data_IF_458931819238
#
_entry.id   IF_458931819238
#
_cell.length_a   1.000
_cell.length_b   1.000
_cell.length_c   1.000
_cell.angle_alpha   90.00
_cell.angle_beta   90.00
_cell.angle_gamma   90.00
#
_symmetry.space_group_name_H-M   'P 1'
#
loop_
_entity.id
_entity.type
_entity.pdbx_description
1 polymer ?
#
# COMPACT_ATOMS: atom_id res chain seq x y z
N UNK A 1 68.06 -39.80 -12.73
CA UNK A 1 67.62 -40.12 -11.91
C UNK A 1 66.17 -39.97 -11.62
N UNK A 2 65.32 -41.14 -11.86
CA UNK A 2 64.19 -41.51 -11.05
C UNK A 2 62.85 -40.48 -10.85
N UNK A 3 61.59 -40.60 -12.04
CA UNK A 3 60.27 -40.24 -12.02
C UNK A 3 60.06 -40.25 -10.61
N UNK A 4 59.39 -39.19 -9.71
CA UNK A 4 57.96 -40.02 -9.56
C UNK A 4 56.73 -39.11 -9.60
N UNK A 5 55.74 -39.26 -10.01
CA UNK A 5 54.14 -38.93 -10.38
C UNK A 5 53.50 -38.64 -9.06
N UNK A 6 52.70 -37.58 -8.77
CA UNK A 6 51.35 -38.16 -8.35
C UNK A 6 50.51 -37.26 -8.58
N UNK A 7 49.86 -37.44 -9.28
CA UNK A 7 48.23 -37.08 -9.58
C UNK A 7 47.27 -36.91 -8.87
N UNK A 8 46.47 -35.84 -8.64
CA UNK A 8 44.93 -35.95 -8.15
C UNK A 8 44.56 -35.00 -8.85
N UNK A 9 43.48 -35.42 -9.75
CA UNK A 9 42.79 -35.60 -10.65
C UNK A 9 41.33 -34.89 -9.76
N UNK A 10 40.71 -33.81 -9.38
CA UNK A 10 39.21 -33.94 -9.42
C UNK A 10 38.63 -32.77 -10.08
N UNK A 11 38.30 -33.08 -11.52
CA UNK A 11 37.54 -31.94 -12.16
C UNK A 11 36.60 -32.01 -11.31
N UNK A 12 35.86 -30.44 -10.92
CA UNK A 12 34.20 -30.29 -11.20
C UNK A 12 34.08 -28.68 -11.77
N UNK A 13 34.11 -28.60 -13.17
CA UNK A 13 33.26 -27.29 -13.22
C UNK A 13 32.27 -26.35 -12.80
N UNK A 14 32.22 -25.34 -12.76
CA UNK A 14 31.02 -24.63 -13.07
C UNK A 14 31.23 -22.97 -13.73
N UNK A 15 31.54 -22.37 -14.29
CA UNK A 15 31.53 -21.03 -15.27
C UNK A 15 29.67 -20.95 -14.28
N UNK A 16 29.97 -19.83 -13.87
CA UNK A 16 28.74 -18.56 -13.57
C UNK A 16 29.07 -17.53 -13.75
N UNK A 17 29.18 -17.13 -14.40
CA UNK A 17 29.63 -15.12 -15.09
C UNK A 17 28.93 -14.47 -13.85
N UNK A 18 29.82 -13.45 -13.85
CA UNK A 18 28.63 -12.00 -13.61
C UNK A 18 27.30 -12.11 -13.75
N UNK A 19 26.29 -11.96 -13.45
CA UNK A 19 25.41 -11.09 -14.11
C UNK A 19 24.56 -10.76 -12.96
N UNK A 20 24.82 -9.23 -12.60
CA UNK A 20 24.19 -8.28 -11.73
C UNK A 20 22.65 -8.34 -11.44
N UNK A 21 22.41 -8.64 -10.50
CA UNK A 21 20.68 -8.88 -10.46
C UNK A 21 20.27 -7.30 -11.41
N UNK A 22 19.91 -7.73 -12.36
CA UNK A 22 19.13 -6.05 -12.57
C UNK A 22 17.97 -6.05 -11.90
N UNK A 23 17.96 -4.49 -11.08
CA UNK A 23 16.83 -3.68 -10.66
C UNK A 23 16.10 -4.07 -11.98
N UNK A 24 15.14 -4.73 -11.82
CA UNK A 24 13.51 -5.15 -12.22
C UNK A 24 13.18 -3.70 -12.53
N UNK A 25 13.50 -2.51 -12.76
CA UNK A 25 12.28 -1.61 -13.45
C UNK A 25 11.30 -2.76 -13.89
N UNK A 26 9.88 -1.79 -13.03
CA UNK A 26 8.89 -2.53 -14.22
C UNK A 26 8.32 -2.75 -15.79
N UNK A 27 8.93 -3.55 -16.31
CA UNK A 27 8.59 -3.81 -17.71
C UNK A 27 7.20 -3.30 -17.70
N UNK A 28 6.84 -1.94 -18.63
CA UNK A 28 5.77 -1.91 -18.73
C UNK A 28 5.72 -2.34 -20.50
N UNK A 29 4.09 -2.85 -20.49
CA UNK A 29 4.52 -2.82 -22.39
C UNK A 29 4.70 -2.02 -23.11
N UNK A 30 5.35 -2.38 -24.00
CA UNK A 30 5.66 -2.07 -25.39
C UNK A 30 4.44 -1.04 -26.23
N UNK A 31 3.86 -0.26 -26.07
CA UNK A 31 2.49 0.63 -25.90
C UNK A 31 2.05 1.46 -25.49
N UNK A 32 2.32 2.34 -25.52
CA UNK A 32 1.83 3.59 -24.74
C UNK A 32 -0.07 3.31 -25.41
N UNK A 33 -0.77 3.00 -24.56
CA UNK A 33 -2.29 2.90 -24.51
C UNK A 33 -1.97 4.23 -23.78
N UNK A 34 -1.63 5.40 -24.39
CA UNK A 34 -2.22 7.01 -23.88
C UNK A 34 -3.81 6.93 -23.70
N UNK A 35 -4.13 5.92 -22.71
CA UNK A 35 -5.33 6.57 -21.81
C UNK A 35 -5.21 7.92 -21.85
N UNK A 36 -5.69 8.61 -22.16
CA UNK A 36 -5.37 9.93 -21.89
C UNK A 36 -6.47 10.09 -20.36
N UNK A 37 -5.65 10.80 -19.51
CA UNK A 37 -6.01 11.39 -18.40
C UNK A 37 -7.41 12.27 -18.13
N UNK A 38 -8.30 12.08 -19.40
CA UNK A 38 -9.80 12.10 -19.43
C UNK A 38 -10.53 10.86 -19.20
N UNK A 39 -9.51 9.70 -18.12
CA UNK A 39 -10.01 8.54 -17.86
C UNK A 39 -11.28 8.95 -16.38
N UNK A 40 -12.48 8.12 -16.57
CA UNK A 40 -13.09 8.33 -15.37
C UNK A 40 -12.37 7.63 -14.10
N UNK A 41 -11.24 7.01 -13.87
CA UNK A 41 -10.54 6.61 -13.40
C UNK A 41 -9.99 7.81 -12.42
N UNK A 42 -9.31 8.29 -13.03
CA UNK A 42 -8.58 9.44 -12.87
C UNK A 42 -8.76 11.01 -12.22
N UNK A 43 -10.43 10.86 -12.62
CA UNK A 43 -11.51 11.93 -12.33
C UNK A 43 -12.06 11.53 -10.95
N UNK A 44 -11.90 10.31 -10.56
CA UNK A 44 -12.35 10.21 -9.25
C UNK A 44 -11.26 10.00 -7.75
N UNK A 45 -10.48 9.87 -8.48
CA UNK A 45 -9.01 9.82 -7.70
C UNK A 45 -8.33 11.85 -7.62
N UNK A 46 -8.91 12.59 -8.40
CA UNK A 46 -8.68 14.04 -8.64
C UNK A 46 -10.00 14.60 -7.22
N UNK A 47 -11.01 13.86 -7.25
CA UNK A 47 -12.23 13.99 -6.93
C UNK A 47 -11.43 13.75 -5.28
N UNK A 48 -10.50 12.55 -5.03
CA UNK A 48 -10.56 11.91 -3.49
C UNK A 48 -9.30 12.76 -3.21
N UNK A 49 -8.13 13.20 -3.60
CA UNK A 49 -7.91 14.18 -3.39
C UNK A 49 -8.16 15.61 -2.96
N UNK A 50 -8.95 16.11 -3.73
CA UNK A 50 -10.17 17.60 -3.12
C UNK A 50 -10.68 17.18 -2.15
N UNK A 51 -11.10 16.25 -1.98
CA UNK A 51 -12.36 16.04 -0.76
C UNK A 51 -11.71 15.33 0.48
N UNK A 52 -10.96 14.45 0.56
CA UNK A 52 -10.92 13.38 1.33
C UNK A 52 -8.77 13.75 2.14
N UNK A 53 -8.08 13.95 0.83
CA UNK A 53 -6.68 13.71 1.49
C UNK A 53 -6.17 14.79 2.13
N UNK A 54 -6.85 15.67 2.44
CA UNK A 54 -6.42 17.06 3.67
C UNK A 54 -6.94 15.94 5.67
N UNK A 55 -8.11 15.29 5.44
CA UNK A 55 -8.46 14.60 6.21
C UNK A 55 -7.58 13.66 6.65
N UNK A 56 -6.59 14.67 7.34
CA UNK A 56 -5.56 13.49 8.06
C UNK A 56 -5.77 12.77 9.62
N UNK A 57 -4.95 12.05 9.87
CA UNK A 57 -5.26 11.28 11.18
C UNK A 57 -4.50 12.39 12.07
N UNK A 58 -5.07 12.86 13.45
CA UNK A 58 -5.19 14.03 14.30
C UNK A 58 -3.35 13.37 14.74
N UNK A 59 -2.30 14.33 15.05
CA UNK A 59 -1.18 14.40 15.99
C UNK A 59 -1.67 14.22 17.05
N UNK A 60 -0.96 12.98 17.71
CA UNK A 60 -1.15 12.97 19.09
C UNK A 60 0.14 14.01 19.83
N UNK A 61 -0.72 14.43 20.74
CA UNK A 61 -0.56 15.22 21.96
C UNK A 61 1.30 14.99 22.26
N UNK A 62 2.01 16.09 22.16
CA UNK A 62 3.16 15.88 23.42
C UNK A 62 3.51 16.46 24.44
N UNK A 63 2.36 17.15 24.71
CA UNK A 63 1.95 17.39 26.03
C UNK A 63 0.47 17.62 26.04
N UNK A 64 0.50 17.21 27.71
CA UNK A 64 -1.16 17.07 27.64
C UNK A 64 -2.35 15.48 27.41
N UNK A 65 -3.40 15.30 27.97
CA UNK A 65 -4.48 14.78 27.64
C UNK A 65 -5.26 14.36 27.19
N UNK A 66 -5.43 14.15 26.06
CA UNK A 66 -6.62 14.19 25.43
C UNK A 66 -7.89 13.04 26.17
N UNK A 67 -8.85 13.40 26.53
CA UNK A 67 -10.25 12.84 27.22
C UNK A 67 -10.66 11.56 25.68
N UNK A 68 -11.53 10.46 26.13
CA UNK A 68 -11.15 9.38 25.01
C UNK A 68 -12.33 10.43 24.15
N UNK A 69 -13.51 11.51 24.37
CA UNK A 69 -14.31 12.41 23.66
C UNK A 69 -13.72 13.08 22.76
N UNK A 70 -12.69 13.98 23.13
CA UNK A 70 -12.05 14.83 22.57
C UNK A 70 -11.04 13.78 21.39
N UNK A 71 -10.97 12.78 21.57
CA UNK A 71 -9.99 11.94 20.85
C UNK A 71 -10.80 11.42 19.87
N UNK A 72 -12.24 10.70 20.12
CA UNK A 72 -12.58 10.71 18.85
C UNK A 72 -13.63 11.72 18.12
N UNK A 73 -13.41 12.59 18.53
CA UNK A 73 -13.75 14.21 17.98
C UNK A 73 -13.14 14.33 16.91
N UNK A 74 -11.60 14.18 17.18
CA UNK A 74 -10.31 14.77 16.44
C UNK A 74 -10.05 13.51 15.51
N UNK A 75 -10.75 12.05 15.82
CA UNK A 75 -10.32 10.78 14.40
C UNK A 75 -11.07 10.84 14.17
N UNK A 76 -12.95 11.63 13.61
CA UNK A 76 -13.81 11.85 13.11
C UNK A 76 -13.72 12.17 11.45
N UNK A 77 -12.65 13.27 11.24
CA UNK A 77 -12.22 13.01 9.55
C UNK A 77 -11.67 12.24 9.38
N UNK A 78 -10.40 11.40 10.07
CA UNK A 78 -9.68 10.60 9.53
C UNK A 78 -10.61 9.02 9.03
N UNK A 79 -11.24 8.88 10.05
CA UNK A 79 -12.60 7.92 9.76
C UNK A 79 -13.20 8.03 8.94
N UNK A 80 -13.65 9.12 8.44
CA UNK A 80 -14.63 9.81 7.11
C UNK A 80 -13.52 9.08 5.55
N UNK A 81 -12.07 9.46 5.70
CA UNK A 81 -11.33 9.74 4.75
C UNK A 81 -10.91 7.56 4.44
N UNK A 82 -11.32 6.72 6.17
CA UNK A 82 -10.68 5.38 5.81
C UNK A 82 -11.91 4.95 5.33
N UNK A 83 -12.64 5.02 5.64
CA UNK A 83 -14.36 4.69 4.68
C UNK A 83 -14.48 5.08 2.94
N UNK A 84 -13.61 5.55 2.75
CA UNK A 84 -14.18 6.18 1.58
C UNK A 84 -12.14 5.41 0.91
N UNK A 85 -11.48 5.44 1.61
CA UNK A 85 -10.55 4.29 0.88
C UNK A 85 -10.54 2.98 1.30
N UNK A 86 -11.75 2.65 2.00
CA UNK A 86 -12.16 1.42 2.12
C UNK A 86 -13.00 0.79 0.97
N UNK A 87 -14.25 1.68 0.26
CA UNK A 87 -14.48 2.14 -0.97
C UNK A 87 -13.80 1.81 -1.76
N UNK A 88 -13.41 2.40 -1.77
CA UNK A 88 -12.23 2.17 -3.59
C UNK A 88 -11.07 1.02 -3.39
N UNK A 89 -10.93 1.01 -2.33
CA UNK A 89 -9.92 -0.82 -2.09
C UNK A 89 -10.94 -2.09 -2.39
N UNK A 90 -12.22 -1.90 -2.04
CA UNK A 90 -13.25 -2.62 -2.03
C UNK A 90 -13.60 -2.95 -3.50
N UNK A 91 -13.70 -1.95 -4.57
CA UNK A 91 -13.82 -1.78 -5.70
C UNK A 91 -12.53 -2.58 -6.43
N UNK A 92 -11.82 -1.79 -6.08
CA UNK A 92 -10.06 -2.80 -6.91
C UNK A 92 -9.91 -4.04 -6.26
N UNK A 93 -10.59 -4.62 -5.72
CA UNK A 93 -10.24 -6.30 -5.16
C UNK A 93 -11.25 -7.06 -5.66
N UNK A 94 -12.87 -6.34 -6.01
CA UNK A 94 -13.85 -7.06 -6.88
C UNK A 94 -13.91 -7.08 -8.28
N UNK A 95 -12.88 -5.70 -8.86
CA UNK A 95 -13.13 -5.65 -10.31
C UNK A 95 -12.02 -6.69 -10.60
N UNK A 96 -11.98 -7.78 -11.11
CA UNK A 96 -11.07 -8.71 -11.69
C UNK A 96 -9.97 -8.53 -13.06
N UNK A 97 -10.37 -7.36 -13.36
CA UNK A 97 -9.18 -6.65 -14.28
C UNK A 97 -8.41 -5.59 -14.23
N UNK A 98 -8.88 -5.43 -13.04
CA UNK A 98 -8.17 -4.28 -12.26
C UNK A 98 -7.19 -5.38 -11.00
N UNK A 99 -7.94 -6.40 -10.62
CA UNK A 99 -6.67 -7.12 -9.41
C UNK A 99 -5.92 -7.83 -10.48
N UNK A 100 -6.51 -8.52 -11.45
CA UNK A 100 -5.31 -9.00 -12.31
C UNK A 100 -3.91 -8.14 -13.02
N UNK A 101 -4.38 -7.40 -13.02
CA UNK A 101 -3.18 -5.93 -13.66
C UNK A 101 -2.23 -5.66 -12.24
N UNK A 102 -2.49 -5.52 -10.84
CA UNK A 102 -1.97 -5.91 -9.72
C UNK A 102 -1.12 -6.26 -9.39
N UNK A 103 0.13 -6.06 -8.80
CA UNK A 103 1.45 -6.93 -8.60
C UNK A 103 0.77 -7.14 -7.20
N UNK A 104 1.58 -8.54 -7.05
CA UNK A 104 1.37 -9.44 -5.53
C UNK A 104 1.52 -8.33 -4.36
N UNK A 105 2.33 -7.16 -4.34
CA UNK A 105 2.61 -6.51 -3.40
C UNK A 105 1.56 -5.32 -3.06
N UNK A 106 0.80 -5.36 -4.12
CA UNK A 106 -0.52 -3.97 -4.47
C UNK A 106 -1.89 -4.71 -4.07
N UNK A 107 -1.44 -6.20 -4.34
CA UNK A 107 -2.58 -6.87 -3.68
C UNK A 107 -2.78 -7.29 -2.36
N UNK A 108 -1.86 -7.52 -1.83
CA UNK A 108 -1.25 -7.72 -0.27
C UNK A 108 -1.55 -6.60 0.46
N UNK A 109 -1.00 -5.34 0.23
CA UNK A 109 -1.84 -3.74 0.34
C UNK A 109 -3.12 -3.40 0.51
N UNK A 110 -3.90 -4.19 -0.65
CA UNK A 110 -5.16 -3.58 -0.75
C UNK A 110 -5.82 -4.65 -0.22
N UNK A 111 -5.37 -5.38 0.79
CA UNK A 111 -5.89 -6.63 1.03
C UNK A 111 -6.14 -6.39 3.02
N UNK A 112 -4.95 -5.71 3.29
CA UNK A 112 -4.40 -5.44 4.73
C UNK A 112 -5.77 -4.27 5.69
N UNK A 113 -6.74 -4.91 6.40
CA UNK A 113 -8.00 -4.13 7.13
C UNK A 113 -7.14 -3.72 7.64
N UNK A 114 -8.09 -2.08 7.35
CA UNK A 114 -7.82 -0.65 8.02
C UNK A 114 -8.59 -1.40 9.56
N UNK A 115 -7.99 -0.21 10.43
CA UNK A 115 -7.91 -0.34 11.65
C UNK A 115 -9.38 0.32 12.30
N UNK A 116 -10.32 -0.55 12.84
CA UNK A 116 -11.86 0.34 13.56
C UNK A 116 -11.74 1.17 14.82
N UNK A 117 -11.77 2.12 14.27
CA UNK A 117 -11.39 3.04 15.23
C UNK A 117 -12.19 3.56 16.03
N UNK A 118 -13.65 2.46 16.42
CA UNK A 118 -14.77 3.33 17.04
C UNK A 118 -14.70 2.90 18.48
N UNK A 119 -15.72 3.33 19.29
CA UNK A 119 -15.97 3.07 20.65
C UNK A 119 -15.84 2.19 21.04
N UNK A 120 -16.32 1.12 20.75
CA UNK A 120 -16.00 -0.32 21.66
C UNK A 120 -14.39 -0.67 21.55
N UNK A 121 -14.19 -1.04 20.15
CA UNK A 121 -12.99 -1.01 19.72
C UNK A 121 -11.46 -0.87 20.58
N UNK A 122 -11.44 0.75 20.97
CA UNK A 122 -10.30 1.64 21.17
C UNK A 122 -10.79 1.42 22.98
N UNK A 123 -12.18 1.02 23.66
CA UNK A 123 -12.29 0.45 25.30
C UNK A 123 -11.60 -0.88 24.93
N UNK A 124 -11.85 -1.92 24.21
CA UNK A 124 -11.40 -3.45 24.71
C UNK A 124 -9.84 -4.09 24.28
N UNK A 125 -9.35 -3.34 22.70
CA UNK A 125 -8.15 -3.60 22.48
C UNK A 125 -7.00 -3.10 23.02
N UNK A 126 -6.81 -1.50 23.56
CA UNK A 126 -5.58 -1.06 24.27
C UNK A 126 -6.04 -0.54 25.58
N UNK A 127 -4.83 -1.52 26.69
CA UNK A 127 -4.28 -0.70 27.43
C UNK A 127 -3.88 0.29 27.67
N UNK A 128 -3.31 1.16 26.98
CA UNK A 128 -2.66 2.06 27.27
C UNK A 128 -2.21 2.95 25.87
N UNK A 129 -2.18 4.36 26.04
CA UNK A 129 -1.53 5.11 24.83
C UNK A 129 -0.49 4.88 24.28
N UNK A 130 0.32 4.37 24.58
CA UNK A 130 1.52 3.94 23.85
C UNK A 130 1.40 2.92 22.71
N UNK A 131 0.16 2.33 23.09
CA UNK A 131 -0.61 1.39 21.50
C UNK A 131 -1.26 1.74 20.58
N UNK A 132 -2.36 2.66 20.87
CA UNK A 132 -3.20 4.05 20.00
C UNK A 132 -2.23 4.36 19.34
N UNK A 133 -0.86 5.52 20.07
CA UNK A 133 0.06 6.00 18.98
C UNK A 133 0.54 5.29 18.04
N UNK A 134 0.90 4.34 18.63
CA UNK A 134 1.48 3.13 17.50
C UNK A 134 0.84 2.63 16.69
N UNK A 135 -0.37 2.29 16.89
CA UNK A 135 -1.23 1.94 15.79
C UNK A 135 -1.92 2.78 14.61
N UNK A 136 -1.76 3.98 15.58
CA UNK A 136 -2.24 5.20 14.51
C UNK A 136 -1.01 5.70 13.68
N UNK A 137 0.25 5.34 13.83
CA UNK A 137 1.01 5.42 12.96
C UNK A 137 1.24 4.47 11.91
N UNK A 138 0.78 3.12 12.51
CA UNK A 138 1.18 2.05 11.94
C UNK A 138 -0.56 2.50 10.59
N UNK A 139 -1.55 2.93 11.03
CA UNK A 139 -2.77 3.00 10.02
C UNK A 139 -2.18 3.78 9.46
N UNK A 140 -1.28 5.53 9.43
CA UNK A 140 -0.95 6.53 8.82
C UNK A 140 0.04 5.72 7.65
N UNK A 141 0.85 5.30 7.63
CA UNK A 141 1.61 4.35 6.53
C UNK A 141 0.71 3.35 5.67
N UNK A 142 -0.20 2.35 6.14
CA UNK A 142 -1.44 1.41 5.67
C UNK A 142 -1.43 2.79 4.39
N UNK A 143 -2.57 3.86 5.34
CA UNK A 143 -3.31 4.81 4.13
C UNK A 143 -2.48 5.29 3.25
N UNK A 144 -1.01 5.73 3.18
CA UNK A 144 -0.27 6.53 2.60
C UNK A 144 0.19 5.12 1.26
N UNK A 145 0.44 3.63 1.73
CA UNK A 145 0.26 2.45 0.69
C UNK A 145 -1.01 2.50 0.11
N UNK A 146 -1.90 1.93 0.44
CA UNK A 146 -3.21 2.71 0.24
C UNK A 146 -3.13 3.18 -0.88
N UNK A 147 -3.16 4.50 -0.61
CA UNK A 147 -3.27 5.97 -1.75
C UNK A 147 -2.37 5.30 -2.75
N UNK A 148 -1.24 5.58 -2.46
CA UNK A 148 -0.10 4.96 -3.42
C UNK A 148 -0.78 3.55 -4.74
N UNK A 149 -1.13 2.80 -4.49
CA UNK A 149 -1.90 1.43 -5.06
C UNK A 149 -2.88 2.20 -5.68
N UNK A 150 -3.69 3.03 -5.18
CA UNK A 150 -4.92 3.58 -6.13
C UNK A 150 -4.92 4.50 -6.49
N UNK A 151 -4.16 5.43 -6.56
CA UNK A 151 -3.28 6.46 -7.67
C UNK A 151 -2.74 5.95 -8.65
N UNK A 152 -1.54 4.73 -8.71
CA UNK A 152 -1.37 3.84 -9.75
C UNK A 152 -2.73 3.29 -10.49
N UNK A 153 -3.53 2.29 -9.63
CA UNK A 153 -5.24 2.17 -10.35
C UNK A 153 -5.29 3.35 -11.13
N UNK A 154 -6.05 4.55 -10.68
CA UNK A 154 -6.56 5.42 -11.40
C UNK A 154 -5.69 5.83 -12.55
N UNK A 155 -4.39 6.06 -12.77
CA UNK A 155 -3.50 6.94 -13.47
C UNK A 155 -3.08 5.58 -14.95
N UNK A 156 -2.86 3.92 -14.38
CA UNK A 156 -2.61 3.04 -15.30
C UNK A 156 -3.37 2.32 -15.69
N UNK A 157 -4.66 1.84 -15.03
CA UNK A 157 -5.47 1.17 -15.42
C UNK A 157 -6.41 1.39 -15.97
N UNK A 158 -7.36 0.74 -16.87
CA UNK A 158 -8.59 0.75 -17.46
C UNK A 158 -9.59 1.44 -17.08
N UNK A 159 -10.36 2.05 -17.53
CA UNK A 159 -11.26 2.85 -17.01
C UNK A 159 -12.72 2.21 -16.64
N UNK A 160 -12.65 1.39 -15.31
CA UNK A 160 -13.02 0.60 -14.76
C UNK A 160 -13.45 1.69 -13.31
N UNK A 161 -14.90 2.63 -12.65
CA UNK A 161 -14.90 3.25 -11.94
C UNK A 161 -15.45 2.58 -10.49
N UNK A 162 -15.22 3.33 -9.64
CA UNK A 162 -16.07 2.69 -8.66
C UNK A 162 -17.54 3.33 -8.13
N UNK A 163 -18.29 2.54 -8.21
CA UNK A 163 -19.78 3.30 -8.54
C UNK A 163 -20.06 3.97 -6.69
N UNK A 164 -20.63 4.84 -6.95
CA UNK A 164 -20.69 5.71 -5.43
C UNK A 164 -22.09 5.59 -4.40
#
# INVERSE_FOLDING_TARGET
MKLLVLIKLVAAMSAASSIIPSSAAPMLPSSPATTGLDGRAAEWWRQYVATEQHKNAPVWPSRGRWNQAELFEKLRPFQERLERLDTYRSWARRNPDTWNALTEQQRDVLSRPFFQWDESMMKTDFPGRDMLKTRLEQEKMLVSQVESVLEDVAMHLPDVVPRR
#
